data_IF_820213622247
#
_entry.id   IF_820213622247
#
_cell.length_a   1.000
_cell.length_b   1.000
_cell.length_c   1.000
_cell.angle_alpha   90.00
_cell.angle_beta   90.00
_cell.angle_gamma   90.00
#
_symmetry.space_group_name_H-M   'P 1'
#
loop_
_entity.id
_entity.type
_entity.pdbx_description
1 polymer ?
#
# COMPACT_ATOMS: atom_id res chain seq x y z
N UNK A 1 20.40 -1.31 12.02
CA UNK A 1 19.02 -1.31 11.56
C UNK A 1 19.76 -1.16 10.16
N UNK A 2 19.43 -2.44 8.60
CA UNK A 2 19.75 -2.36 7.86
C UNK A 2 18.74 -1.49 7.19
N UNK A 3 18.99 -0.14 6.39
CA UNK A 3 17.70 1.24 5.93
C UNK A 3 16.97 0.39 4.86
N UNK A 4 15.92 -0.14 5.70
CA UNK A 4 14.45 -0.39 4.82
C UNK A 4 14.19 0.46 3.85
N UNK A 5 15.23 0.16 2.26
CA UNK A 5 14.64 1.08 0.78
C UNK A 5 13.42 0.20 0.96
N UNK A 6 12.31 1.40 0.84
CA UNK A 6 11.03 0.88 0.20
C UNK A 6 10.74 -0.10 -1.21
N UNK A 7 10.66 -1.20 -1.21
CA UNK A 7 11.05 -1.63 -2.25
C UNK A 7 9.75 -1.24 -3.05
N UNK A 8 10.28 0.28 -3.97
CA UNK A 8 9.41 0.53 -5.32
C UNK A 8 8.72 -0.70 -6.18
N UNK A 9 8.81 -2.04 -5.86
CA UNK A 9 8.34 -2.88 -6.96
C UNK A 9 7.27 -3.13 -6.39
N UNK A 10 6.19 -3.90 -7.83
CA UNK A 10 5.11 -4.35 -8.10
C UNK A 10 5.16 -5.34 -9.19
N UNK A 11 4.53 -6.15 -8.80
CA UNK A 11 4.30 -7.54 -9.68
C UNK A 11 2.63 -7.37 -9.87
N UNK A 12 2.40 -8.39 -11.25
CA UNK A 12 0.77 -8.89 -12.02
C UNK A 12 1.04 -10.39 -11.45
N UNK A 13 -0.49 -11.15 -11.34
CA UNK A 13 -0.52 -12.12 -11.77
C UNK A 13 -0.93 -12.03 -13.29
N UNK A 14 -1.49 -13.30 -13.59
CA UNK A 14 -1.92 -13.58 -14.82
C UNK A 14 -2.50 -12.84 -15.70
N UNK A 15 -2.63 -11.77 -15.08
CA UNK A 15 -3.61 -10.44 -15.49
C UNK A 15 -2.63 -9.67 -15.84
N UNK A 16 -3.46 -7.90 -16.44
CA UNK A 16 -2.57 -6.79 -16.36
C UNK A 16 -2.74 -6.06 -15.96
N UNK A 17 -1.65 -5.18 -14.94
CA UNK A 17 -1.55 -4.13 -14.47
C UNK A 17 -2.91 -3.42 -14.89
N UNK A 18 -3.86 -2.98 -13.82
CA UNK A 18 -4.83 -1.58 -14.29
C UNK A 18 -4.50 -0.37 -14.26
N UNK A 19 -4.29 0.70 -15.09
CA UNK A 19 -3.91 1.86 -15.11
C UNK A 19 -5.13 2.62 -14.83
N UNK A 20 -5.13 3.68 -14.11
CA UNK A 20 -6.21 4.91 -14.23
C UNK A 20 -5.52 6.42 -13.80
N UNK A 21 -5.95 7.32 -14.61
CA UNK A 21 -5.65 8.64 -14.40
C UNK A 21 -6.73 9.40 -13.40
N UNK A 22 -6.43 10.08 -12.47
CA UNK A 22 -6.98 10.53 -12.03
C UNK A 22 -6.05 12.09 -11.89
N UNK A 23 -7.22 12.86 -11.37
CA UNK A 23 -6.39 14.53 -10.88
C UNK A 23 -5.54 14.49 -9.16
N UNK A 24 -4.82 15.09 -9.46
CA UNK A 24 -3.84 15.47 -8.62
C UNK A 24 -4.75 16.41 -7.27
N UNK A 25 -4.90 16.08 -6.07
CA UNK A 25 -5.49 16.88 -5.18
C UNK A 25 -4.18 18.12 -4.77
N UNK A 26 -4.90 18.94 -4.28
CA UNK A 26 -3.95 20.41 -4.14
C UNK A 26 -2.36 19.67 -3.08
N UNK A 27 -1.49 20.00 -3.62
CA UNK A 27 -0.46 19.94 -3.10
C UNK A 27 0.28 19.07 -2.62
N UNK A 28 -0.12 17.91 -3.81
CA UNK A 28 0.33 16.49 -4.11
C UNK A 28 1.90 16.62 -3.90
N UNK A 29 2.14 15.37 -3.54
CA UNK A 29 3.96 15.59 -2.90
C UNK A 29 3.87 14.19 -3.36
N UNK A 30 3.05 13.02 -4.01
CA UNK A 30 3.56 11.52 -4.46
C UNK A 30 4.56 11.15 -5.06
N UNK A 31 5.31 10.32 -4.86
CA UNK A 31 6.63 9.70 -5.59
C UNK A 31 6.28 8.64 -5.85
N UNK A 32 7.18 8.37 -7.51
CA UNK A 32 6.82 7.64 -7.84
C UNK A 32 6.80 6.14 -7.05
N UNK A 33 5.92 5.30 -6.81
CA UNK A 33 6.30 4.19 -6.58
C UNK A 33 5.33 3.96 -4.88
N UNK A 34 5.31 5.31 -4.65
CA UNK A 34 4.40 5.37 -3.44
C UNK A 34 3.29 4.89 -3.56
N UNK A 35 2.64 4.76 -2.21
CA UNK A 35 0.64 4.82 -2.33
C UNK A 35 -0.02 5.98 -2.10
N UNK A 36 -0.85 5.87 -3.27
CA UNK A 36 -1.84 7.26 -2.98
C UNK A 36 -3.07 6.60 -2.94
N UNK A 37 -3.49 7.94 -1.99
CA UNK A 37 -5.29 7.75 -1.71
C UNK A 37 -6.22 8.32 -2.52
N UNK A 38 -7.62 8.07 -2.95
CA UNK A 38 -8.00 9.09 -3.52
C UNK A 38 -9.08 9.32 -2.45
N UNK A 39 -8.67 11.22 -2.51
CA UNK A 39 -9.37 12.00 -1.73
C UNK A 39 -10.54 13.02 -2.74
N UNK A 40 -11.27 13.33 -2.24
CA UNK A 40 -12.78 13.47 -3.07
C UNK A 40 -12.69 13.55 -4.82
N UNK A 41 -12.63 12.19 -4.99
CA UNK A 41 -12.32 11.91 -6.44
C UNK A 41 -10.34 12.66 -7.35
N UNK A 42 -10.04 12.98 -5.79
CA UNK A 42 -8.44 13.32 -6.71
C UNK A 42 -7.25 12.43 -5.96
N UNK A 43 -6.13 12.64 -6.05
CA UNK A 43 -5.01 11.35 -5.99
C UNK A 43 -4.41 12.54 -4.87
N UNK A 44 -4.27 12.11 -3.48
CA UNK A 44 -3.83 12.95 -2.91
C UNK A 44 -2.55 11.92 -2.17
N UNK A 45 -1.47 12.41 -2.02
CA UNK A 45 -0.28 11.08 -1.29
C UNK A 45 -0.72 10.51 0.53
N UNK A 46 -0.33 9.88 0.46
CA UNK A 46 -0.84 9.11 1.52
C UNK A 46 0.11 9.69 2.35
N UNK A 47 -0.51 10.68 3.63
CA UNK A 47 0.20 11.00 4.56
C UNK A 47 0.15 10.55 6.19
N UNK A 48 -1.00 9.61 6.43
CA UNK A 48 -1.33 8.97 7.01
C UNK A 48 -1.13 7.53 7.10
N UNK A 49 -1.48 6.73 8.15
CA UNK A 49 -2.37 5.27 8.44
C UNK A 49 -3.75 6.07 7.31
N UNK A 50 -3.49 4.73 6.21
CA UNK A 50 -4.83 4.89 5.45
C UNK A 50 -5.85 3.99 6.46
N UNK A 51 -6.76 4.92 6.64
CA UNK A 51 -7.60 4.57 7.47
C UNK A 51 -8.90 3.48 7.05
N UNK A 52 -8.89 3.43 5.52
CA UNK A 52 -10.16 3.01 4.89
C UNK A 52 -9.92 2.01 3.38
N UNK A 53 -10.45 1.40 3.30
CA UNK A 53 -10.53 1.35 1.40
C UNK A 53 -12.21 1.09 0.97
N UNK A 54 -12.79 2.08 1.77
CA UNK A 54 -14.68 1.72 1.52
C UNK A 54 -14.84 3.59 1.53
N UNK A 55 -14.13 4.49 2.45
CA UNK A 55 -14.94 5.80 1.95
C UNK A 55 -13.55 7.01 1.43
N UNK A 56 -14.05 7.58 0.98
CA UNK A 56 -13.57 8.51 -0.77
C UNK A 56 -12.10 9.40 -0.21
N UNK A 57 -11.36 8.52 0.98
CA UNK A 57 -10.35 8.47 1.85
C UNK A 57 -8.94 7.01 1.40
N UNK A 58 -10.01 6.53 0.44
CA UNK A 58 -9.19 5.16 0.66
C UNK A 58 -7.61 4.87 -0.44
N UNK A 59 -7.29 3.82 -0.30
CA UNK A 59 -6.03 3.46 -0.79
C UNK A 59 -6.52 3.57 -2.73
N UNK A 60 -6.30 4.03 -3.64
CA UNK A 60 -6.42 4.48 -5.38
C UNK A 60 -5.62 3.64 -5.33
N UNK A 61 -4.35 3.47 -5.17
CA UNK A 61 -3.31 2.22 -5.71
C UNK A 61 -1.98 2.80 -5.61
N UNK A 62 -0.63 2.86 -6.31
CA UNK A 62 0.38 3.12 -6.35
C UNK A 62 0.27 4.06 -7.27
N UNK A 63 1.52 5.69 -7.33
CA UNK A 63 1.89 6.70 -8.32
C UNK A 63 2.78 5.69 -9.38
N UNK A 64 2.78 6.27 -10.90
CA UNK A 64 3.30 5.65 -12.10
C UNK A 64 4.07 6.85 -12.24
N UNK A 65 4.26 8.00 -11.94
CA UNK A 65 4.98 8.91 -11.76
C UNK A 65 5.17 10.03 -10.20
N UNK A 66 5.80 10.82 -10.66
CA UNK A 66 5.69 11.83 -9.51
C UNK A 66 4.74 12.90 -9.63
N UNK A 67 4.20 13.08 -8.35
CA UNK A 67 3.43 14.05 -8.56
C UNK A 67 3.70 15.77 -8.79
N UNK A 68 3.33 16.23 -9.96
CA UNK A 68 3.57 17.49 -10.49
C UNK A 68 3.67 18.42 -9.09
N UNK A 69 2.57 18.76 -8.36
CA UNK A 69 2.23 19.33 -7.90
C UNK A 69 1.68 20.61 -8.15
N UNK A 70 0.61 20.26 -8.99
CA UNK A 70 -0.40 21.13 -9.39
C UNK A 70 -1.45 20.29 -9.61
N UNK A 71 -2.40 21.26 -9.12
CA UNK A 71 -3.40 20.92 -8.74
C UNK A 71 -4.69 21.13 -9.92
N UNK A 72 -5.13 19.33 -10.08
CA UNK A 72 -5.86 18.64 -11.48
C UNK A 72 -5.31 18.42 -12.30
N UNK A 73 -3.88 18.12 -12.04
CA UNK A 73 -2.78 17.88 -13.37
C UNK A 73 -2.96 16.15 -12.90
N UNK A 74 -2.85 15.72 -14.23
CA UNK A 74 -3.22 14.50 -14.32
C UNK A 74 -1.39 13.80 -13.30
N UNK A 75 -2.04 12.34 -12.48
CA UNK A 75 -1.70 11.42 -12.45
C UNK A 75 -1.64 9.89 -12.50
N UNK A 76 -0.82 9.45 -13.29
CA UNK A 76 -1.05 8.00 -13.48
C UNK A 76 -0.96 7.75 -12.54
N UNK A 77 -1.67 5.93 -11.95
CA UNK A 77 -1.75 5.42 -10.87
C UNK A 77 -2.26 4.03 -11.31
N UNK A 78 -1.51 3.22 -10.70
CA UNK A 78 -1.56 1.05 -10.71
C UNK A 78 -2.43 1.31 -9.61
N UNK A 79 -3.80 0.41 -10.10
CA UNK A 79 -4.73 0.32 -9.42
C UNK A 79 -4.68 -0.51 -8.33
N UNK A 80 -5.38 -0.52 -6.93
CA UNK A 80 -4.87 -1.12 -5.83
C UNK A 80 -6.26 -2.17 -6.32
N UNK A 81 -5.88 -3.39 -6.71
CA UNK A 81 -6.89 -4.95 -6.72
C UNK A 81 -6.02 -6.22 -6.56
N UNK A 82 -7.24 -7.03 -6.33
CA UNK A 82 -7.01 -8.16 -5.81
C UNK A 82 -5.75 -9.16 -7.14
N UNK A 83 -5.43 -8.74 -8.53
CA UNK A 83 -4.79 -8.85 -9.05
C UNK A 83 -3.14 -8.32 -9.64
N UNK A 84 -2.76 -6.95 -8.51
CA UNK A 84 -2.04 -6.55 -8.88
C UNK A 84 -1.40 -6.59 -7.01
N UNK A 85 0.28 -6.87 -7.13
CA UNK A 85 0.76 -7.02 -5.77
C UNK A 85 1.91 -6.08 -5.61
N UNK A 86 2.09 -5.52 -4.46
CA UNK A 86 3.31 -5.05 -4.35
C UNK A 86 4.01 -5.98 -2.96
N UNK A 87 5.54 -4.92 -3.23
CA UNK A 87 6.30 -5.32 -2.54
C UNK A 87 6.14 -4.46 -0.80
N UNK A 88 5.75 -4.50 -0.25
CA UNK A 88 6.24 -3.85 0.99
C UNK A 88 7.11 -4.37 2.42
N UNK A 89 7.09 -3.68 3.11
CA UNK A 89 7.62 -4.40 4.62
C UNK A 89 6.44 -4.44 5.81
N UNK A 90 6.47 -5.05 6.66
CA UNK A 90 5.90 -5.38 7.75
C UNK A 90 6.12 -4.36 8.62
N UNK A 91 5.54 -3.58 9.06
CA UNK A 91 5.22 -2.59 10.25
C UNK A 91 4.84 -2.75 11.86
N UNK A 92 5.19 -2.33 12.87
CA UNK A 92 4.64 -2.49 14.13
C UNK A 92 5.44 -1.94 15.12
N UNK A 93 4.59 -1.31 15.59
CA UNK A 93 5.53 -0.37 16.92
C UNK A 93 5.96 -0.89 18.11
N UNK A 94 6.35 -2.43 17.67
CA UNK A 94 7.21 -2.95 18.92
C UNK A 94 7.96 -4.00 17.62
N UNK A 95 9.10 -4.26 17.96
CA UNK A 95 9.99 -5.11 17.12
C UNK A 95 9.67 -6.50 17.29
N UNK A 96 9.73 -6.79 18.30
CA UNK A 96 9.04 -8.76 18.49
C UNK A 96 7.43 -9.32 18.10
N UNK A 97 6.58 -7.74 17.79
CA UNK A 97 5.53 -8.30 17.17
C UNK A 97 5.52 -7.84 15.74
N UNK A 98 6.52 -7.17 14.83
CA UNK A 98 6.99 -7.00 13.79
C UNK A 98 7.53 -8.31 12.86
N UNK A 99 6.78 -9.25 13.20
CA UNK A 99 7.42 -10.52 12.67
C UNK A 99 6.53 -10.94 11.15
N UNK A 100 7.57 -11.43 10.26
CA UNK A 100 7.01 -11.64 8.72
C UNK A 100 7.02 -13.06 9.08
N UNK A 101 5.56 -13.05 8.16
CA UNK A 101 5.46 -14.19 7.47
C UNK A 101 3.80 -14.39 7.00
N UNK A 102 4.03 -15.68 5.71
CA UNK A 102 3.06 -15.60 4.74
C UNK A 102 1.50 -15.26 5.24
N UNK A 103 1.57 -15.92 6.47
CA UNK A 103 -0.44 -15.84 7.32
C UNK A 103 -0.31 -14.67 7.75
N UNK A 104 0.37 -13.75 7.44
CA UNK A 104 -0.17 -12.06 7.81
C UNK A 104 -0.68 -11.96 7.29
N UNK A 105 -1.85 -11.44 7.83
CA UNK A 105 -3.22 -10.27 7.49
C UNK A 105 -3.12 -8.91 7.72
N UNK A 106 -3.14 -8.46 6.38
CA UNK A 106 -2.70 -6.64 7.38
C UNK A 106 -4.48 -6.03 7.81
N UNK A 107 -3.88 -5.22 8.48
CA UNK A 107 -5.28 -4.31 9.58
C UNK A 107 -6.46 -3.53 8.06
N UNK A 108 -7.46 -3.17 9.07
CA UNK A 108 -8.45 -2.40 8.31
C UNK A 108 -7.66 -1.43 7.99
N UNK A 109 -6.11 -0.86 8.60
CA UNK A 109 -6.02 -0.21 7.87
C UNK A 109 -4.60 -0.27 6.61
N UNK A 110 -4.86 -0.63 5.52
CA UNK A 110 -3.87 -0.95 4.34
C UNK A 110 -2.24 -0.85 4.60
N UNK A 111 -2.09 0.71 4.85
CA UNK A 111 -0.62 1.11 4.39
C UNK A 111 -0.67 1.99 5.49
N UNK A 112 0.26 1.93 6.37
CA UNK A 112 0.79 3.08 7.60
C UNK A 112 2.19 3.47 6.78
N UNK A 113 2.24 5.15 7.20
CA UNK A 113 2.52 5.64 6.95
C UNK A 113 3.72 5.74 8.13
N UNK A 114 4.90 5.52 8.27
CA UNK A 114 5.53 5.45 9.28
C UNK A 114 6.34 6.77 9.82
N UNK A 115 6.19 8.18 9.86
CA UNK A 115 6.76 9.59 10.54
C UNK A 115 8.09 9.51 10.14
N UNK A 116 8.31 8.59 11.72
CA UNK A 116 10.07 8.12 11.70
C UNK A 116 10.46 7.71 10.55
N UNK A 117 11.43 8.03 9.71
CA UNK A 117 11.76 7.44 7.94
C UNK A 117 11.14 7.05 6.98
N UNK A 118 10.20 7.75 7.03
CA UNK A 118 8.82 8.26 5.76
C UNK A 118 8.60 6.74 4.88
N UNK A 119 8.44 5.63 5.74
CA UNK A 119 7.98 4.59 5.05
C UNK A 119 6.31 4.18 4.93
N UNK A 120 6.49 3.23 4.06
CA UNK A 120 4.81 2.93 3.77
C UNK A 120 5.30 1.13 4.33
N UNK A 121 4.48 0.99 4.72
CA UNK A 121 4.15 -0.39 5.01
C UNK A 121 2.91 -1.07 5.77
N UNK A 122 2.93 -2.50 5.37
CA UNK A 122 1.63 -3.36 5.92
C UNK A 122 1.74 -3.51 7.57
N UNK A 123 0.47 -2.97 8.20
CA UNK A 123 0.52 -3.25 10.29
C UNK A 123 -0.22 -4.73 10.37
N UNK A 124 0.18 -5.25 11.12
CA UNK A 124 -0.61 -6.69 11.33
C UNK A 124 -1.45 -6.41 13.00
N UNK A 125 -1.64 -5.89 13.31
CA UNK A 125 -1.93 -5.28 15.09
C UNK A 125 -3.23 -5.92 14.89
N UNK A 126 -4.30 -6.04 13.61
CA UNK A 126 -5.76 -5.68 13.90
C UNK A 126 -5.97 -7.27 12.77
N UNK A 127 -6.82 -7.90 12.93
CA UNK A 127 -7.14 -9.58 11.97
C UNK A 127 -8.35 -9.25 11.52
N UNK A 128 -9.32 -8.44 12.24
CA UNK A 128 -10.76 -7.91 12.13
C UNK A 128 -10.87 -7.13 10.13
N UNK A 129 -11.77 -7.21 9.37
CA UNK A 129 -11.55 -6.79 8.43
C UNK A 129 -10.60 -6.46 7.89
N UNK A 130 -9.73 -8.00 7.34
CA UNK A 130 -8.19 -7.81 6.79
C UNK A 130 -8.26 -7.15 5.36
N UNK A 131 -7.48 -6.24 5.25
CA UNK A 131 -7.77 -5.26 3.99
C UNK A 131 -6.55 -5.82 2.94
N UNK A 132 -5.38 -6.54 3.43
CA UNK A 132 -3.94 -6.76 2.71
C UNK A 132 -3.85 -7.93 2.75
N UNK A 133 -3.60 -9.34 2.01
CA UNK A 133 -3.32 -10.24 2.29
C UNK A 133 -1.50 -10.44 1.93
N UNK A 134 -0.91 -11.17 2.47
CA UNK A 134 0.82 -11.31 2.05
C UNK A 134 0.36 -12.74 1.50
N UNK A 135 0.92 -12.80 0.33
CA UNK A 135 1.40 -13.78 -0.88
C UNK A 135 2.57 -14.53 -0.94
N UNK A 136 3.68 -13.93 -0.44
CA UNK A 136 4.68 -14.35 -0.86
C UNK A 136 5.68 -13.34 0.30
N UNK A 137 6.60 -14.08 0.97
CA UNK A 137 7.65 -13.35 1.22
C UNK A 137 8.66 -13.17 0.33
N UNK A 138 9.42 -11.63 0.55
CA UNK A 138 10.89 -11.66 -0.43
C UNK A 138 11.81 -12.35 0.05
N UNK A 139 12.45 -12.89 -1.35
CA UNK A 139 13.37 -14.52 -1.71
C UNK A 139 14.52 -13.56 0.07
N UNK A 140 14.52 -12.62 0.01
CA UNK A 140 15.58 -12.00 0.98
C UNK A 140 15.35 -11.94 2.72
N UNK A 141 14.40 -12.27 3.06
CA UNK A 141 13.64 -12.48 4.11
C UNK A 141 13.12 -13.71 4.65
N UNK A 142 13.35 -14.52 5.44
CA UNK A 142 13.10 -15.42 6.24
C UNK A 142 11.64 -15.57 6.92
N UNK A 143 10.81 -16.83 7.05
CA UNK A 143 9.68 -16.08 7.53
C UNK A 143 10.32 -16.43 9.27
N UNK A 144 9.35 -15.08 10.64
CA UNK A 144 9.65 -15.12 11.86
C UNK A 144 11.19 -13.70 11.74
N UNK A 145 11.52 -13.46 10.41
CA UNK A 145 12.41 -12.40 10.89
C UNK A 145 11.59 -11.08 11.38
N UNK A 146 12.41 -10.22 11.94
CA UNK A 146 11.46 -8.64 12.56
C UNK A 146 11.42 -7.55 10.70
N UNK A 147 10.70 -7.18 10.64
CA UNK A 147 10.61 -5.80 9.51
C UNK A 147 11.19 -6.03 8.17
N UNK A 148 11.05 -7.53 7.79
CA UNK A 148 10.76 -8.46 6.68
C UNK A 148 10.36 -7.46 5.84
N UNK A 149 10.60 -7.93 4.63
CA UNK A 149 9.36 -7.10 3.61
C UNK A 149 8.61 -8.72 2.71
N UNK A 150 7.61 -8.30 2.14
CA UNK A 150 6.47 -9.54 1.77
C UNK A 150 5.75 -8.68 0.09
N UNK A 151 5.70 -9.76 -0.68
CA UNK A 151 4.50 -9.34 -1.41
C UNK A 151 2.96 -9.64 -1.02
N UNK A 152 2.19 -8.34 -0.94
CA UNK A 152 0.64 -8.35 -0.85
C UNK A 152 0.18 -7.37 -1.65
N UNK A 153 -1.29 -8.15 -1.73
CA UNK A 153 -2.42 -7.85 -2.68
C UNK A 153 -3.43 -6.87 -1.54
N UNK A 154 -4.42 -6.50 -2.08
CA UNK A 154 -5.48 -6.32 -1.57
C UNK A 154 -6.77 -7.39 -1.48
N UNK A 155 -6.65 -7.83 -0.36
CA UNK A 155 -7.69 -8.78 0.57
C UNK A 155 -8.97 -9.07 -0.90
N UNK A 156 -9.49 -10.21 -1.18
CA UNK A 156 -10.79 -10.54 -1.55
C UNK A 156 -12.04 -10.32 -0.78
N UNK A 157 -11.52 -10.30 0.21
CA UNK A 157 -12.94 -10.05 1.01
C UNK A 157 -13.23 -8.56 1.15
N UNK A 158 -12.11 -7.79 0.97
CA UNK A 158 -12.25 -6.56 1.31
C UNK A 158 -12.63 -5.68 -0.40
N UNK A 159 -12.13 -6.17 -1.16
CA UNK A 159 -12.88 -5.96 -2.59
C UNK A 159 -14.08 -6.98 -2.56
N UNK A 160 -14.80 -8.05 -2.20
CA UNK A 160 -16.30 -7.71 -1.94
C UNK A 160 -17.03 -7.06 -1.39
N UNK A 161 -16.69 -5.85 -0.11
CA UNK A 161 -17.01 -5.15 0.29
C UNK A 161 -17.71 -3.71 -0.49
N UNK A 162 -17.42 -3.65 -1.46
CA UNK A 162 -17.04 -2.80 -2.25
C UNK A 162 -15.87 -2.17 -2.72
N UNK A 163 -14.93 -2.90 -3.28
CA UNK A 163 -13.62 -1.96 -3.21
C UNK A 163 -13.81 -1.30 -4.07
N UNK A 164 -12.17 -0.59 -4.05
CA UNK A 164 -11.56 0.64 -4.45
C UNK A 164 -12.22 0.42 -5.77
N UNK A 165 -13.01 1.90 -5.84
CA UNK A 165 -13.44 2.21 -7.14
C UNK A 165 -13.12 2.66 -8.37
#
# INVERSE_FOLDING_TARGET
>A
MATLANPRKFRYGLGHGQYRIWPEAATCVAKRGEPVLLSSGKIARCTTTATSLTSGTGVAGWAMADASGTTDADIVVLMANDSTEWLIPVIHGTAASAVTAVTNVGTQYCISHLTTGGWYGYEISVTTNPVIEVTELCAEYAAGEQYGTAWVKIATTAMAAGGIA
#
